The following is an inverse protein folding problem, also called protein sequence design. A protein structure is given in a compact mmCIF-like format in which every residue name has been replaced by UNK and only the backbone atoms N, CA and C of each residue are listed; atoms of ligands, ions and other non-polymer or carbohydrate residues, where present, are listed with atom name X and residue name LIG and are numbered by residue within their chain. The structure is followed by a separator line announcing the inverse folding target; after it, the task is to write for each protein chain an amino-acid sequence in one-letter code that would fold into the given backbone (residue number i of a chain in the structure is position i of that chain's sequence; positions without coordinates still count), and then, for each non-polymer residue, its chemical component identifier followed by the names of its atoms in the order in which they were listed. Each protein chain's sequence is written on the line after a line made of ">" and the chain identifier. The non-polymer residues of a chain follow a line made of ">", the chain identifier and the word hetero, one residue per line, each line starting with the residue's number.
data_IF_998025018677
#
_entry.id   IF_998025018677
#
_cell.length_a   1.000
_cell.length_b   1.000
_cell.length_c   1.000
_cell.angle_alpha   90.00
_cell.angle_beta   90.00
_cell.angle_gamma   90.00
#
_symmetry.space_group_name_H-M   'P 1'
#
loop_
_entity.id
_entity.type
_entity.pdbx_description
1 polymer ?
#
# COMPACT_ATOMS: atom_id res chain seq x y z
N UNK A 1 -16.98 15.44 4.03
CA UNK A 1 -15.89 14.90 3.58
C UNK A 1 -15.58 14.82 4.87
N UNK A 2 -15.14 13.46 5.31
CA UNK A 2 -14.25 13.82 6.89
C UNK A 2 -12.90 13.91 7.05
N UNK A 3 -12.64 13.92 7.72
CA UNK A 3 -11.19 14.90 7.77
C UNK A 3 -10.16 13.28 7.54
N UNK A 4 -10.42 11.83 7.76
CA UNK A 4 -9.82 10.50 6.83
C UNK A 4 -10.11 10.90 5.48
N UNK A 5 -11.23 11.01 4.45
CA UNK A 5 -11.38 10.79 3.83
C UNK A 5 -10.31 12.09 2.97
N UNK A 6 -10.18 13.05 3.63
CA UNK A 6 -9.59 14.38 2.91
C UNK A 6 -8.31 14.17 3.19
N UNK A 7 -7.27 13.34 4.26
CA UNK A 7 -6.09 13.25 4.51
C UNK A 7 -5.55 12.26 3.17
N UNK A 8 -6.43 10.93 3.16
CA UNK A 8 -5.80 10.45 2.14
C UNK A 8 -6.37 10.35 0.47
N UNK A 9 -6.79 11.51 0.68
CA UNK A 9 -6.97 12.04 -0.93
C UNK A 9 -5.71 12.98 -1.19
N UNK A 10 -4.89 13.84 -0.24
CA UNK A 10 -4.33 14.34 -0.07
C UNK A 10 -2.84 13.78 -0.55
N UNK A 11 -2.90 12.61 0.23
CA UNK A 11 -1.34 11.84 0.22
C UNK A 11 -1.70 11.20 -1.38
N UNK A 12 -2.82 10.79 -2.21
CA UNK A 12 -3.11 10.55 -3.08
C UNK A 12 -2.60 11.67 -4.34
N UNK A 13 -2.99 12.73 -3.87
CA UNK A 13 -2.30 14.22 -5.13
C UNK A 13 -1.02 13.98 -4.37
N UNK A 14 -0.03 14.21 -3.49
CA UNK A 14 1.30 14.25 -2.78
C UNK A 14 2.14 13.60 -3.58
N UNK A 15 1.66 11.96 -3.69
CA UNK A 15 2.22 10.80 -4.36
C UNK A 15 2.49 11.15 -5.73
N UNK A 16 1.31 11.16 -6.18
CA UNK A 16 1.12 11.61 -7.47
C UNK A 16 2.14 12.79 -8.38
N UNK A 17 2.18 14.16 -7.56
CA UNK A 17 2.85 14.94 -7.83
C UNK A 17 4.62 14.50 -7.14
N UNK A 18 4.83 13.70 -5.94
CA UNK A 18 6.42 13.68 -6.18
C UNK A 18 7.09 12.78 -6.92
N UNK A 19 6.39 11.43 -7.58
CA UNK A 19 6.15 10.65 -9.15
C UNK A 19 6.62 11.22 -9.75
N UNK A 20 5.58 12.49 -10.53
CA UNK A 20 5.79 13.43 -11.77
C UNK A 20 6.81 13.98 -11.48
N UNK A 21 7.55 15.19 -10.25
CA UNK A 21 8.73 15.61 -10.20
C UNK A 21 9.93 15.02 -10.16
N UNK A 22 9.92 13.76 -9.61
CA UNK A 22 11.02 12.24 -10.12
C UNK A 22 11.35 11.75 -11.27
N UNK A 23 9.87 11.65 -11.92
CA UNK A 23 10.17 11.60 -13.27
C UNK A 23 10.19 12.56 -14.46
N UNK A 24 10.36 13.76 -14.12
CA UNK A 24 10.69 14.89 -14.87
C UNK A 24 12.52 14.99 -14.67
N UNK A 25 13.06 14.37 -14.08
CA UNK A 25 14.33 15.29 -13.75
C UNK A 25 14.99 13.69 -13.78
N UNK A 26 16.09 14.13 -15.05
CA UNK A 26 17.32 12.70 -14.77
C UNK A 26 17.86 12.34 -13.46
N UNK A 27 18.43 11.22 -13.10
CA UNK A 27 18.76 10.76 -12.46
C UNK A 27 18.01 10.66 -10.57
N UNK A 28 17.38 11.35 -10.91
CA UNK A 28 16.17 10.50 -9.47
C UNK A 28 15.26 9.59 -9.47
N UNK A 29 15.41 9.15 -8.84
CA UNK A 29 14.68 8.26 -8.57
C UNK A 29 13.85 8.14 -7.57
N UNK A 30 12.71 7.58 -7.47
CA UNK A 30 11.55 7.40 -6.41
C UNK A 30 11.47 6.10 -5.93
N UNK A 31 11.26 5.52 -5.06
CA UNK A 31 10.87 4.14 -4.93
C UNK A 31 10.12 3.74 -4.33
N UNK A 32 9.07 2.36 -4.23
CA UNK A 32 8.02 2.07 -3.78
C UNK A 32 8.08 2.35 -1.91
N UNK A 33 9.20 1.52 -1.65
CA UNK A 33 8.86 1.60 -0.51
C UNK A 33 8.87 3.20 0.49
N UNK A 34 10.06 4.19 -0.27
CA UNK A 34 10.01 5.49 -0.03
C UNK A 34 8.52 6.09 0.00
N UNK A 35 7.44 5.61 -0.88
CA UNK A 35 6.37 6.32 -0.83
C UNK A 35 5.51 5.41 -0.02
N UNK A 36 5.51 4.12 0.52
CA UNK A 36 5.08 3.83 1.94
C UNK A 36 5.38 4.38 2.54
N UNK A 37 6.91 4.42 3.09
CA UNK A 37 7.40 5.01 4.60
C UNK A 37 6.87 6.33 4.71
N UNK A 38 6.41 7.42 3.49
CA UNK A 38 5.84 8.87 3.82
C UNK A 38 4.95 8.45 3.83
N UNK A 39 3.90 7.93 3.06
CA UNK A 39 2.60 7.22 3.44
C UNK A 39 2.40 7.26 5.37
N UNK A 40 2.92 6.42 5.73
CA UNK A 40 2.90 6.10 7.10
C UNK A 40 3.29 7.37 7.81
N UNK A 41 4.53 7.96 7.47
CA UNK A 41 3.91 8.88 7.99
C UNK A 41 3.82 9.94 8.41
N UNK A 42 3.11 10.51 6.64
CA UNK A 42 2.05 11.74 6.85
C UNK A 42 0.55 11.73 7.77
N UNK A 43 0.50 10.22 7.29
CA UNK A 43 -0.69 9.51 8.53
C UNK A 43 -0.38 9.91 9.84
N UNK A 44 0.72 8.82 10.23
CA UNK A 44 1.02 9.31 11.43
C UNK A 44 0.99 10.42 12.21
N UNK A 45 1.52 11.62 11.03
CA UNK A 45 1.95 12.79 11.87
C UNK A 45 0.91 13.87 11.87
N UNK A 46 -0.17 13.07 10.88
CA UNK A 46 -1.99 13.92 10.85
C UNK A 46 -3.28 13.79 11.23
N UNK A 47 -2.74 12.30 11.70
CA UNK A 47 -3.80 11.78 12.60
C UNK A 47 -3.85 12.16 13.77
N UNK A 48 -4.54 13.07 14.57
CA UNK A 48 -5.01 12.99 16.18
C UNK A 48 -5.13 10.96 16.42
N UNK A 49 -5.01 10.47 17.73
CA UNK A 49 -4.58 9.32 17.90
C UNK A 49 -6.19 8.49 17.21
N UNK A 50 -7.30 8.95 17.56
CA UNK A 50 -8.57 8.76 17.48
C UNK A 50 -8.60 8.09 15.95
N UNK A 51 -8.50 8.76 14.72
CA UNK A 51 -8.71 8.00 13.77
C UNK A 51 -8.67 6.74 13.38
N UNK A 52 -6.77 6.72 12.78
CA UNK A 52 -6.36 5.47 12.65
C UNK A 52 -4.59 5.17 13.96
N UNK A 53 -5.28 3.93 13.35
CA UNK A 53 -4.16 3.25 14.64
C UNK A 53 -3.12 2.83 13.83
N UNK A 54 -1.57 3.00 14.07
CA UNK A 54 -0.46 2.10 13.43
C UNK A 54 0.40 1.86 14.00
N UNK A 55 0.66 0.36 13.55
CA UNK A 55 1.58 -0.31 13.91
C UNK A 55 2.59 -0.69 13.08
N UNK A 56 3.83 -1.16 13.57
CA UNK A 56 4.20 -1.86 13.02
C UNK A 56 4.50 -3.42 13.64
N UNK A 57 5.23 -4.51 12.53
CA UNK A 57 5.70 -5.74 12.62
C UNK A 57 6.87 -5.92 13.93
N UNK A 58 6.91 -6.72 14.84
CA UNK A 58 8.15 -7.12 15.36
C UNK A 58 9.48 -7.16 15.11
N UNK A 59 9.05 -8.03 14.02
CA UNK A 59 10.57 -8.96 12.87
C UNK A 59 10.30 -8.61 11.66
N UNK A 60 11.39 -7.14 11.66
CA UNK A 60 11.01 -6.38 10.61
C UNK A 60 12.75 -7.19 9.09
N UNK A 61 12.94 -7.85 9.95
CA UNK A 61 14.58 -8.24 8.62
C UNK A 61 14.00 -9.33 7.57
N UNK A 62 12.29 -9.57 7.90
CA UNK A 62 11.76 -10.84 6.93
C UNK A 62 10.63 -10.21 5.91
N UNK A 63 10.12 -9.06 6.36
CA UNK A 63 9.33 -8.37 6.01
C UNK A 63 9.03 -7.09 4.90
N UNK A 64 8.37 -7.40 4.24
CA UNK A 64 8.05 -5.94 3.02
C UNK A 64 7.54 -5.43 3.53
N UNK A 65 7.46 -4.15 2.62
CA UNK A 65 7.00 -2.57 3.03
C UNK A 65 5.38 -2.71 2.39
N UNK A 66 4.59 -4.15 2.62
CA UNK A 66 3.47 -4.19 2.68
C UNK A 66 2.70 -3.54 4.03
N UNK A 67 1.16 -3.55 3.70
CA UNK A 67 0.12 -2.87 4.79
C UNK A 67 -0.64 -4.01 5.01
N UNK A 68 -1.24 -4.44 6.07
CA UNK A 68 -2.33 -4.78 6.74
C UNK A 68 -3.36 -3.64 7.06
N UNK A 69 -4.69 -3.36 6.54
CA UNK A 69 -5.35 -2.66 6.33
C UNK A 69 -6.22 -3.12 7.13
N UNK A 70 -7.01 -2.63 8.22
CA UNK A 70 -8.24 -3.03 8.99
C UNK A 70 -8.76 -1.79 9.00
N UNK A 71 -10.12 -2.12 8.47
CA UNK A 71 -11.39 -1.24 8.16
C UNK A 71 -12.49 -0.95 9.12
N UNK A 72 -13.15 -0.50 10.33
CA UNK A 72 -14.17 -0.36 10.87
C UNK A 72 -15.37 -0.74 10.40
N UNK A 73 -16.01 -1.25 10.78
CA UNK A 73 -17.42 -1.35 10.67
C UNK A 73 -18.60 -1.36 11.50
N UNK A 74 -19.65 -1.73 11.21
CA UNK A 74 -20.69 -1.84 12.79
C UNK A 74 -20.58 -2.46 13.33
N UNK A 75 -20.25 -4.29 12.63
CA UNK A 75 -19.99 -5.48 13.11
C UNK A 75 -18.13 -5.53 14.00
N UNK A 76 -17.34 -4.89 13.46
CA UNK A 76 -16.14 -5.15 13.62
C UNK A 76 -15.05 -4.88 12.61
N UNK A 77 -13.78 -5.34 12.12
CA UNK A 77 -13.17 -4.45 11.49
C UNK A 77 -13.11 -5.86 10.44
N UNK A 78 -13.21 -5.24 9.32
CA UNK A 78 -12.81 -5.80 7.60
C UNK A 78 -10.98 -6.18 7.48
N UNK A 79 -10.61 -7.11 7.18
CA UNK A 79 -9.15 -7.18 7.03
C UNK A 79 -8.82 -7.12 5.60
N UNK A 80 -8.30 -6.33 5.30
CA UNK A 80 -7.39 -6.22 3.65
C UNK A 80 -6.12 -6.11 4.06
N UNK A 81 -4.91 -7.83 3.34
CA UNK A 81 -3.67 -7.56 3.18
C UNK A 81 -3.78 -6.43 1.89
N UNK A 82 -2.43 -5.87 1.80
CA UNK A 82 -1.93 -5.14 0.59
C UNK A 82 -0.58 -5.30 -0.03
N UNK A 83 -0.70 -5.20 -1.05
CA UNK A 83 0.88 -5.51 -1.64
C UNK A 83 0.77 -4.14 -2.52
N UNK A 84 2.06 -2.82 -2.12
CA UNK A 84 2.43 -2.03 -2.84
C UNK A 84 2.93 -2.21 -4.26
N UNK A 85 2.65 -1.57 -5.01
CA UNK A 85 3.48 -1.51 -6.30
C UNK A 85 3.30 0.16 -6.97
N UNK A 86 4.76 0.73 -7.57
CA UNK A 86 4.81 1.78 -8.21
C UNK A 86 4.96 1.67 -10.16
N UNK A 87 4.05 2.54 -10.47
CA UNK A 87 3.98 2.13 -11.90
C UNK A 87 5.49 2.77 -12.53
N UNK A 88 6.20 2.58 -13.75
CA UNK A 88 7.10 3.03 -14.00
C UNK A 88 7.27 4.03 -15.26
N UNK A 89 8.43 4.30 -15.99
CA UNK A 89 8.34 5.63 -17.00
C UNK A 89 7.35 5.17 -18.23
N UNK A 90 7.74 3.79 -18.40
CA UNK A 90 6.39 3.57 -19.54
C UNK A 90 5.40 3.08 -19.49
N UNK A 91 4.28 3.71 -17.67
CA UNK A 91 3.21 3.50 -17.73
C UNK A 91 2.88 2.24 -17.27
N UNK A 92 4.24 1.23 -17.31
CA UNK A 92 3.57 -0.45 -17.01
C UNK A 92 3.85 -0.34 -15.85
N UNK A 93 3.51 -1.76 -15.20
CA UNK A 93 3.52 -2.17 -13.32
C UNK A 93 5.01 -3.60 -13.51
N UNK A 94 5.93 -2.94 -14.04
CA UNK A 94 6.92 -4.22 -14.43
C UNK A 94 6.76 -5.17 -13.10
N UNK A 95 6.96 -4.50 -11.93
CA UNK A 95 7.40 -4.99 -10.90
C UNK A 95 6.13 -6.01 -9.95
N UNK A 96 5.08 -5.73 -10.46
CA UNK A 96 4.51 -7.27 -10.41
C UNK A 96 4.76 -8.55 -10.58
N UNK A 97 5.19 -8.45 -11.76
CA UNK A 97 5.89 -10.15 -11.92
C UNK A 97 7.34 -10.18 -10.82
N UNK A 98 6.53 -10.74 -9.84
CA UNK A 98 7.66 -10.92 -8.62
C UNK A 98 7.11 -12.60 -7.89
N UNK A 99 7.61 -13.77 -8.77
CA UNK A 99 7.73 -14.89 -8.44
C UNK A 99 6.10 -15.17 -7.66
N UNK A 100 6.10 -16.10 -6.81
CA UNK A 100 4.28 -16.13 -6.98
C UNK A 100 4.11 -15.40 -5.59
N UNK A 101 4.28 -14.15 -5.84
CA UNK A 101 4.13 -12.98 -4.46
C UNK A 101 2.38 -12.69 -4.39
N UNK A 102 1.51 -12.43 -5.64
CA UNK A 102 0.26 -12.97 -5.79
C UNK A 102 -0.38 -14.17 -5.02
N UNK A 103 0.26 -15.03 -5.54
CA UNK A 103 -0.43 -15.74 -4.69
C UNK A 103 -0.52 -16.06 -3.21
N UNK A 104 0.73 -16.02 -3.01
CA UNK A 104 0.82 -15.51 -1.37
C UNK A 104 0.33 -14.25 -0.69
N UNK A 105 0.10 -13.46 -1.33
CA UNK A 105 -1.15 -12.34 -0.39
C UNK A 105 -2.05 -12.98 -0.87
N UNK A 106 -2.92 -13.81 -1.52
CA UNK A 106 -4.21 -14.08 -1.72
C UNK A 106 -4.54 -15.36 -0.58
N UNK A 107 -3.52 -16.16 -0.45
CA UNK A 107 -3.09 -17.17 0.26
C UNK A 107 -3.23 -17.01 1.74
N UNK A 108 -2.86 -15.51 2.01
CA UNK A 108 -2.44 -15.06 3.24
C UNK A 108 -3.91 -14.40 3.71
N UNK A 109 -4.77 -13.40 2.68
CA UNK A 109 -5.92 -12.70 3.05
C UNK A 109 -6.92 -13.95 2.85
N UNK A 110 -6.92 -15.11 2.54
CA UNK A 110 -8.02 -16.52 2.98
C UNK A 110 -7.82 -17.31 3.85
N UNK A 111 -6.12 -17.66 4.35
CA UNK A 111 -5.80 -18.00 5.92
C UNK A 111 -6.67 -17.13 6.97
N UNK A 112 -6.37 -15.65 6.85
CA UNK A 112 -6.83 -14.50 7.79
C UNK A 112 -8.64 -14.46 7.47
N UNK A 113 -9.37 -14.86 6.43
CA UNK A 113 -10.73 -14.24 6.47
C UNK A 113 -10.94 -13.28 5.58
N UNK A 114 -9.48 -12.51 5.16
CA UNK A 114 -9.67 -11.09 4.62
C UNK A 114 -9.52 -11.49 2.90
N UNK A 115 -9.65 -9.85 2.18
CA UNK A 115 -9.68 -9.60 0.89
C UNK A 115 -8.70 -8.59 0.53
N UNK A 116 -7.21 -9.92 -0.52
CA UNK A 116 -5.82 -9.07 -0.90
C UNK A 116 -6.45 -8.52 -1.83
N UNK A 117 -5.63 -7.12 -1.79
CA UNK A 117 -5.90 -5.92 -2.43
C UNK A 117 -4.54 -5.53 -3.05
N UNK A 118 -3.70 -4.69 -3.80
CA UNK A 118 -2.87 -4.14 -4.52
C UNK A 118 -3.00 -2.57 -4.18
N UNK A 119 -1.66 -1.79 -3.84
CA UNK A 119 -1.91 -0.41 -3.66
C UNK A 119 -1.01 -0.12 -4.60
N UNK A 120 -1.50 0.83 -5.59
CA UNK A 120 -0.94 1.42 -6.36
C UNK A 120 -0.09 2.45 -6.98
N UNK A 121 0.75 3.02 -6.82
CA UNK A 121 1.51 4.44 -6.77
C UNK A 121 1.80 4.65 -8.47
N UNK A 122 0.62 5.69 -8.54
CA UNK A 122 0.44 6.55 -10.09
C UNK A 122 1.30 7.59 -10.42
N UNK A 123 1.34 7.95 -11.40
CA UNK A 123 1.74 8.87 -11.94
C UNK A 123 1.69 8.65 -13.61
N UNK A 124 0.66 9.74 -14.55
CA UNK A 124 1.28 9.14 -15.91
C UNK A 124 0.79 11.02 -16.62
N UNK A 125 0.99 11.68 -17.51
CA UNK A 125 1.08 12.75 -18.01
C UNK A 125 -0.19 13.52 -18.94
N UNK A 126 -0.49 11.62 -19.29
CA UNK A 126 -1.56 12.00 -20.66
C UNK A 126 -2.86 11.30 -19.76
N UNK A 127 -2.96 11.27 -18.66
CA UNK A 127 -4.21 10.63 -17.86
C UNK A 127 -4.58 11.68 -17.31
N UNK A 128 -6.13 12.18 -18.40
CA UNK A 128 -7.07 12.96 -17.79
C UNK A 128 -8.33 12.61 -17.50
N UNK A 129 -8.63 12.77 -15.78
CA UNK A 129 -9.54 12.39 -15.73
C UNK A 129 -10.06 13.93 -14.66
N UNK A 130 -11.52 13.77 -15.17
CA UNK A 130 -12.09 14.99 -14.34
C UNK A 130 -13.68 14.51 -14.44
N UNK A 131 -14.00 13.07 -13.14
CA UNK A 131 -15.18 12.87 -13.37
C UNK A 131 -16.27 12.56 -11.86
N UNK A 132 -16.80 11.98 -11.70
CA UNK A 132 -17.29 11.50 -10.49
C UNK A 132 -16.99 9.87 -10.49
N UNK A 133 -16.70 9.67 -9.03
CA UNK A 133 -16.69 7.97 -9.02
C UNK A 133 -17.73 7.63 -7.67
N UNK A 134 -18.66 7.11 -7.98
CA UNK A 134 -19.56 6.97 -6.98
C UNK A 134 -19.87 8.27 -6.21
N UNK A 135 -20.27 9.42 -6.96
CA UNK A 135 -20.82 10.87 -6.60
C UNK A 135 -19.66 11.40 -6.09
N UNK A 136 -18.36 10.96 -5.77
CA UNK A 136 -17.44 11.77 -5.34
C UNK A 136 -16.11 12.42 -6.88
N UNK A 137 -16.47 14.13 -6.61
CA UNK A 137 -15.45 14.15 -7.84
C UNK A 137 -14.43 13.96 -7.58
N UNK A 138 -13.42 13.63 -8.68
CA UNK A 138 -12.27 13.03 -8.61
C UNK A 138 -11.87 13.78 -10.13
N UNK A 139 -10.34 14.06 -9.76
CA UNK A 139 -9.35 14.00 -10.84
C UNK A 139 -8.30 13.20 -11.18
N UNK A 140 -7.39 13.43 -12.29
CA UNK A 140 -6.03 12.36 -12.14
C UNK A 140 -5.29 12.86 -10.65
N UNK A 141 -5.03 13.94 -10.01
CA UNK A 141 -4.34 13.76 -9.15
C UNK A 141 -4.92 12.88 -7.76
N UNK A 142 -6.49 12.63 -8.34
CA UNK A 142 -6.43 11.32 -7.02
C UNK A 142 -6.32 9.98 -7.19
N UNK A 143 -5.62 9.41 -8.50
CA UNK A 143 -5.38 8.36 -8.98
C UNK A 143 -3.80 8.34 -8.47
N UNK A 144 -2.75 9.01 -7.83
CA UNK A 144 -1.45 8.85 -7.35
C UNK A 144 -1.40 7.40 -6.55
N UNK A 145 -2.82 7.34 -5.39
CA UNK A 145 -3.08 6.49 -4.69
C UNK A 145 -4.06 5.74 -5.16
N UNK A 146 -4.31 4.15 -5.45
CA UNK A 146 -5.66 3.43 -6.34
C UNK A 146 -5.15 2.14 -5.58
N UNK A 147 -6.18 1.67 -5.26
CA UNK A 147 -6.48 -0.03 -4.98
C UNK A 147 -7.58 -0.50 -6.03
N UNK A 148 -6.47 -2.08 -6.09
CA UNK A 148 -6.61 -2.70 -7.30
C UNK A 148 -7.09 -3.68 -6.43
N UNK A 149 -7.84 -4.79 -6.83
CA UNK A 149 -8.43 -6.76 -6.08
C UNK A 149 -7.16 -7.43 -6.40
N UNK A 150 -6.59 -8.16 -6.35
CA UNK A 150 -5.63 -8.72 -6.69
C UNK A 150 -6.22 -10.22 -7.33
N UNK A 151 -7.55 -10.55 -7.03
CA UNK A 151 -7.90 -11.67 -7.73
C UNK A 151 -8.39 -11.80 -8.78
N UNK A 152 -8.83 -10.24 -9.63
CA UNK A 152 -8.58 -9.25 -10.64
C UNK A 152 -7.31 -9.87 -10.93
N UNK A 153 -6.35 -9.42 -10.77
CA UNK A 153 -5.02 -9.59 -11.21
C UNK A 153 -4.56 -10.64 -11.72
N UNK A 154 -4.85 -11.65 -10.52
CA UNK A 154 -4.64 -13.00 -10.79
C UNK A 154 -5.02 -13.48 -12.12
N UNK A 155 -6.64 -13.52 -11.92
CA UNK A 155 -7.45 -13.94 -13.33
C UNK A 155 -7.45 -13.10 -14.53
N UNK A 156 -6.67 -11.92 -14.74
CA UNK A 156 -6.56 -11.07 -15.86
C UNK A 156 -4.92 -10.75 -16.47
N UNK A 157 -4.17 -11.38 -15.47
CA UNK A 157 -2.69 -10.39 -16.01
C UNK A 157 -1.92 -11.49 -15.45
N UNK A 158 -1.53 -12.01 -14.29
CA UNK A 158 -1.09 -13.21 -13.68
C UNK A 158 -1.02 -14.67 -14.57
N UNK A 159 0.47 -15.24 -14.88
CA UNK A 159 0.34 -16.45 -15.89
C UNK A 159 -0.34 -16.60 -16.93
N UNK A 160 -0.46 -15.22 -17.52
CA UNK A 160 -1.03 -15.28 -18.75
C UNK A 160 0.16 -15.31 -19.68
N UNK A 161 1.18 -14.92 -20.21
CA UNK A 161 2.05 -15.08 -20.83
C UNK A 161 2.84 -16.68 -20.57
N UNK A 162 3.50 -16.81 -22.07
CA UNK A 162 4.26 -17.78 -21.79
C UNK A 162 5.90 -17.68 -21.99
N UNK A 163 6.92 -18.08 -21.34
CA UNK A 163 8.18 -17.63 -21.71
C UNK A 163 8.93 -18.51 -22.82
N UNK A 164 10.52 -17.83 -23.38
CA UNK A 164 11.07 -18.75 -24.46
C UNK A 164 11.34 -20.21 -23.59
N UNK A 165 10.82 -20.53 -22.43
CA UNK A 165 11.33 -21.96 -21.85
C UNK A 165 9.63 -22.73 -21.18
N UNK A 166 8.68 -21.91 -21.94
CA UNK A 166 7.37 -22.92 -21.05
C UNK A 166 7.25 -22.25 -20.15
N UNK A 167 7.31 -21.36 -19.24
CA UNK A 167 6.95 -20.68 -17.99
C UNK A 167 5.97 -20.37 -18.11
N UNK A 168 4.94 -20.06 -17.39
CA UNK A 168 4.09 -18.89 -17.22
C UNK A 168 4.58 -17.68 -16.23
N UNK A 169 4.58 -16.81 -16.80
CA UNK A 169 4.50 -15.41 -16.73
C UNK A 169 3.97 -14.67 -16.47
N UNK A 170 3.48 -13.51 -16.26
CA UNK A 170 2.80 -12.45 -15.66
C UNK A 170 2.42 -11.85 -17.52
N UNK A 171 1.71 -11.33 -17.74
CA UNK A 171 1.20 -10.11 -18.65
C UNK A 171 1.38 -8.62 -17.86
N UNK A 172 2.38 -8.04 -18.60
CA UNK A 172 2.40 -6.97 -16.95
C UNK A 172 1.67 -6.05 -18.04
N UNK A 173 0.68 -5.26 -16.86
CA UNK A 173 -0.57 -4.55 -17.21
C UNK A 173 0.31 -2.72 -16.99
N UNK A 174 -0.48 -2.17 -17.71
CA UNK A 174 -0.17 -0.76 -17.91
C UNK A 174 -1.29 -0.22 -16.78
N UNK A 175 -0.81 1.27 -16.57
CA UNK A 175 -1.93 2.20 -15.88
C UNK A 175 -3.36 2.18 -16.84
N UNK A 176 -3.18 2.24 -17.91
CA UNK A 176 -4.54 2.57 -18.65
C UNK A 176 -5.25 1.00 -18.87
N UNK A 177 -4.69 -0.31 -18.49
CA UNK A 177 -5.26 -1.21 -18.28
C UNK A 177 -6.42 -1.80 -16.98
N UNK A 178 -5.90 -0.30 -16.12
CA UNK A 178 -6.23 -0.92 -15.05
C UNK A 178 -7.09 0.32 -14.56
N UNK A 179 -6.90 1.83 -14.67
CA UNK A 179 -7.23 2.90 -14.63
C UNK A 179 -8.35 3.48 -15.72
N UNK A 180 -9.34 4.45 -15.91
CA UNK A 180 -9.77 4.63 -14.05
C UNK A 180 -10.55 3.03 -13.73
N UNK A 181 -10.66 2.13 -14.81
CA UNK A 181 -12.10 1.37 -14.51
C UNK A 181 -11.98 0.07 -13.34
N UNK A 182 -11.01 -0.16 -12.89
CA UNK A 182 -10.47 -1.34 -11.98
C UNK A 182 -9.69 -0.98 -11.15
N UNK A 183 -9.11 -0.05 -11.32
CA UNK A 183 -8.46 0.54 -9.98
C UNK A 183 -8.92 1.67 -9.82
N UNK A 184 -9.28 1.54 -8.34
CA UNK A 184 -10.06 3.16 -8.16
C UNK A 184 -9.25 4.06 -7.12
N UNK A 185 -9.67 5.15 -6.69
CA UNK A 185 -8.92 5.84 -6.22
C UNK A 185 -8.79 5.38 -4.06
N UNK A 186 -7.42 5.24 -3.65
CA UNK A 186 -7.97 4.98 -2.73
C UNK A 186 -8.60 4.98 -1.34
N UNK A 187 -8.97 6.22 -1.99
CA UNK A 187 -9.26 7.13 -0.72
C UNK A 187 -11.05 6.69 -0.72
N UNK A 188 -11.54 6.39 -1.70
CA UNK A 188 -13.22 6.63 -2.04
C UNK A 188 -13.87 5.16 -1.27
N UNK A 189 -12.89 4.30 -0.76
CA UNK A 189 -13.91 2.96 0.26
C UNK A 189 -13.80 3.39 1.44
N UNK A 190 -13.03 4.99 1.77
CA UNK A 190 -12.81 5.18 3.08
C UNK A 190 -13.70 6.47 3.61
N UNK A 191 -14.29 7.35 2.37
CA UNK A 191 -15.07 8.46 2.02
C UNK A 191 -16.74 8.14 1.80
N UNK A 192 -17.30 6.84 1.36
CA UNK A 192 -18.14 6.37 1.11
C UNK A 192 -19.18 5.62 2.55
N UNK A 193 -18.50 5.57 3.23
CA UNK A 193 -18.60 4.36 4.61
C UNK A 193 -18.89 5.23 5.48
N UNK A 194 -19.14 6.65 5.72
CA UNK A 194 -19.87 7.16 6.79
C UNK A 194 -21.66 7.45 6.94
N UNK A 195 -21.77 7.63 5.63
CA UNK A 195 -23.49 7.53 5.83
C UNK A 195 -24.28 6.16 5.36
N UNK A 196 -23.37 4.91 4.61
CA UNK A 196 -23.71 3.57 4.89
C UNK A 196 -23.29 2.79 5.98
N UNK A 197 -24.11 1.94 6.61
CA UNK A 197 -24.12 1.29 7.68
C UNK A 197 -23.21 -0.12 7.27
N UNK A 198 -23.71 -0.92 5.93
CA UNK A 198 -23.20 -1.70 5.22
C UNK A 198 -21.21 -1.75 4.38
N UNK A 199 -20.11 -1.48 5.31
CA UNK A 199 -18.87 -1.16 4.42
C UNK A 199 -18.57 -2.82 3.25
N UNK A 200 -19.01 -3.69 3.98
CA UNK A 200 -19.05 -4.91 2.96
C UNK A 200 -19.66 -4.67 1.66
N UNK A 201 -20.88 -4.50 2.02
CA UNK A 201 -21.49 -3.40 0.72
C UNK A 201 -21.01 -2.69 -0.31
N UNK A 202 -20.10 -1.57 0.13
CA UNK A 202 -19.37 -0.36 -0.52
C UNK A 202 -18.55 -1.51 -1.27
N UNK A 203 -17.55 -1.88 -0.68
CA UNK A 203 -16.10 -3.39 -0.99
C UNK A 203 -17.26 -3.66 -2.01
N UNK A 204 -17.82 -4.63 -1.77
CA UNK A 204 -18.70 -5.30 -3.63
C UNK A 204 -19.01 -4.29 -4.35
N UNK A 205 -19.73 -3.32 -4.21
CA UNK A 205 -19.79 -2.49 -5.30
C UNK A 205 -18.80 -1.73 -6.17
N UNK A 206 -17.84 -1.31 -5.28
CA UNK A 206 -16.57 -1.11 -5.87
C UNK A 206 -15.46 -1.89 -6.73
N UNK A 207 -15.70 -3.60 -6.05
CA UNK A 207 -14.46 -4.11 -6.26
C UNK A 207 -15.87 -6.05 -6.61
N UNK A 208 -16.30 -5.82 -7.82
CA UNK A 208 -17.13 -6.28 -8.41
C UNK A 208 -16.79 -7.69 -9.09
N UNK A 209 -15.39 -8.06 -8.60
CA UNK A 209 -15.12 -9.15 -9.05
C UNK A 209 -15.51 -10.88 -8.72
N UNK A 210 -14.90 -11.73 -9.29
CA UNK A 210 -15.53 -12.61 -9.07
C UNK A 210 -15.59 -13.29 -7.32
N UNK A 211 -14.25 -12.94 -6.55
CA UNK A 211 -14.37 -12.81 -5.34
C UNK A 211 -15.21 -12.12 -4.22
N UNK A 212 -16.54 -12.13 -4.94
CA UNK A 212 -17.29 -11.03 -4.31
C UNK A 212 -18.38 -12.21 -3.88
N UNK A 213 -18.15 -13.51 -4.08
CA UNK A 213 -18.83 -14.68 -3.95
C UNK A 213 -18.38 -15.25 -2.13
N UNK A 214 -17.11 -14.49 -1.95
CA UNK A 214 -16.62 -14.78 -0.58
C UNK A 214 -16.28 -14.06 0.61
N UNK A 215 -17.51 -12.75 0.17
CA UNK A 215 -17.60 -11.79 1.15
C UNK A 215 -18.36 -11.52 2.38
N UNK A 216 -19.27 -12.28 1.97
CA UNK A 216 -19.88 -13.51 3.04
C UNK A 216 -18.93 -14.39 4.13
N UNK A 217 -18.42 -14.50 3.66
CA UNK A 217 -17.11 -15.29 4.63
C UNK A 217 -15.92 -14.55 5.07
N UNK A 218 -16.31 -13.23 4.59
CA UNK A 218 -14.93 -12.38 5.69
C UNK A 218 -15.27 -12.05 7.06
N UNK A 219 -14.22 -12.67 7.96
CA UNK A 219 -13.76 -12.77 9.65
C UNK A 219 -14.28 -11.26 9.64
N UNK A 220 -15.07 -11.35 10.34
CA UNK A 220 -14.90 -10.04 11.24
C UNK A 220 -14.42 -9.99 12.54
N UNK A 221 -13.36 -9.23 12.73
CA UNK A 221 -12.36 -8.90 13.88
C UNK A 221 -13.03 -8.31 14.83
N UNK A 222 -12.64 -8.41 15.57
CA UNK A 222 -13.08 -7.60 17.28
C UNK A 222 -11.28 -6.11 17.46
N UNK A 223 -11.73 -5.50 18.08
CA UNK A 223 -10.47 -4.77 18.55
C UNK A 223 -9.09 -5.28 19.38
N UNK A 224 -9.86 -6.16 20.08
CA UNK A 224 -8.82 -6.99 20.93
C UNK A 224 -8.42 -7.89 20.18
N UNK A 225 -8.96 -8.87 19.31
CA UNK A 225 -8.14 -9.61 18.16
C UNK A 225 -6.94 -8.54 17.42
N UNK A 226 -6.88 -7.44 17.41
CA UNK A 226 -6.17 -6.17 16.09
C UNK A 226 -5.12 -5.95 17.26
N UNK A 227 -5.82 -5.25 18.20
CA UNK A 227 -4.66 -4.58 19.28
C UNK A 227 -4.16 -5.18 20.46
N UNK A 228 -4.40 -6.33 21.07
CA UNK A 228 -3.50 -7.38 21.85
C UNK A 228 -2.57 -8.40 20.85
N UNK A 229 -2.50 -8.15 19.68
CA UNK A 229 -1.67 -8.93 18.90
C UNK A 229 -0.41 -9.16 19.35
N UNK A 230 0.52 -9.80 19.67
CA UNK A 230 1.97 -9.58 19.75
C UNK A 230 2.35 -9.53 18.99
N UNK A 231 3.03 -10.00 17.49
CA UNK A 231 3.11 -9.48 16.56
C UNK A 231 3.78 -8.31 15.82
N UNK A 232 2.26 -7.41 16.64
CA UNK A 232 2.05 -5.74 16.48
C UNK A 232 2.90 -5.16 17.63
N UNK A 233 3.21 -4.02 16.87
CA UNK A 233 4.19 -2.95 17.97
C UNK A 233 3.69 -1.86 17.80
N UNK A 234 2.48 -0.95 18.40
CA UNK A 234 1.80 0.69 18.12
C UNK A 234 2.91 1.77 17.62
N UNK A 235 2.75 2.25 16.80
CA UNK A 235 3.97 3.53 16.72
C UNK A 235 2.97 4.49 17.61
N UNK A 236 3.45 4.46 18.93
CA UNK A 236 3.20 5.32 19.57
C UNK A 236 3.48 6.86 18.84
N UNK A 237 2.29 7.60 19.44
CA UNK A 237 2.34 9.00 18.63
C UNK A 237 2.48 10.13 19.90
N UNK A 238 2.98 9.60 21.47
CA UNK A 238 3.70 10.11 22.02
C UNK A 238 4.54 10.47 21.84
N UNK A 239 4.76 11.53 21.80
CA UNK A 239 6.46 12.63 21.75
C UNK A 239 7.38 11.70 22.65
N UNK A 240 7.72 11.23 22.27
CA UNK A 240 9.06 10.69 22.57
C UNK A 240 9.78 12.10 23.26
N UNK A 241 9.98 12.56 24.52
CA UNK A 241 10.89 13.54 25.05
C UNK A 241 12.08 13.33 25.02
N UNK A 242 12.68 13.50 23.55
CA UNK A 242 14.01 13.80 23.22
C UNK A 242 14.32 14.73 25.15
N UNK A 243 14.88 14.05 25.82
CA UNK A 243 15.84 14.80 26.43
C UNK A 243 16.91 15.17 25.63
N UNK A 244 16.69 16.44 25.51
CA UNK A 244 18.08 17.27 25.20
C UNK A 244 19.68 16.63 25.82
N UNK A 245 20.01 15.89 25.84
CA UNK A 245 21.10 15.08 26.19
C UNK A 245 22.30 14.92 25.15
N UNK A 246 22.48 16.52 24.85
CA UNK A 246 23.47 16.81 24.41
C UNK A 246 24.00 16.43 22.40
N UNK A 247 23.83 16.65 21.55
CA UNK A 247 23.99 16.38 20.32
C UNK A 247 25.36 16.52 20.27
N UNK A 248 26.43 15.88 21.05
CA UNK A 248 27.60 15.82 20.41
C UNK A 248 28.07 15.98 19.24
N UNK A 249 28.16 16.94 18.22
CA UNK A 249 28.39 17.67 16.98
C UNK A 249 29.55 16.63 16.94
N UNK A 250 30.29 15.59 16.68
CA UNK A 250 31.85 15.32 16.32
C UNK A 250 32.59 16.38 15.51
N UNK A 251 33.87 17.52 16.38
CA UNK A 251 34.09 18.11 15.07
C UNK A 251 34.78 17.39 14.62
N UNK A 252 34.13 17.12 13.03
CA UNK A 252 35.02 15.82 11.96
C UNK A 252 36.01 17.14 11.37
N UNK A 253 37.10 16.49 12.23
CA UNK A 253 38.94 16.75 12.00
C UNK A 253 38.94 16.18 10.98
N UNK A 254 39.62 16.14 9.89
CA UNK A 254 39.82 16.10 8.42
C UNK A 254 40.56 14.87 7.85
N UNK A 255 39.43 13.78 7.37
CA UNK A 255 40.10 12.49 7.17
C UNK A 255 40.61 12.95 5.61
N UNK A 256 42.10 11.97 6.02
CA UNK A 256 42.68 11.59 4.74
C UNK A 256 42.06 10.52 4.00
N UNK A 257 41.91 11.02 2.90
CA UNK A 257 41.10 9.92 1.94
C UNK A 257 42.59 8.95 1.40
N UNK A 258 42.68 7.65 2.06
CA UNK A 258 43.18 6.74 1.44
C UNK A 258 42.09 5.92 0.77
N UNK A 259 42.42 5.82 -0.62
CA UNK A 259 42.08 4.90 -1.51
C UNK A 259 42.20 3.25 -0.98
N UNK A 260 41.31 2.50 -1.62
CA UNK A 260 41.55 0.90 -1.51
C UNK A 260 40.12 0.64 -0.61
N UNK A 261 38.60 0.38 -0.59
CA UNK A 261 38.03 -0.93 -0.63
C UNK A 261 37.27 -0.82 -1.64
N UNK A 262 37.37 -1.93 -2.41
CA UNK A 262 36.41 -2.41 -3.48
C UNK A 262 35.33 -3.62 -2.73
N UNK A 263 34.49 -3.17 -2.74
CA UNK A 263 33.15 -3.80 -2.06
C UNK A 263 32.87 -4.58 -2.81
N UNK A 264 32.98 -6.20 -2.45
CA UNK A 264 31.91 -7.67 -2.98
C UNK A 264 30.66 -7.10 -3.11
N UNK A 265 29.97 -6.77 -3.63
CA UNK A 265 28.48 -7.02 -3.65
C UNK A 265 28.15 -8.73 -3.53
N UNK A 266 28.50 -9.18 -2.56
CA UNK A 266 27.45 -10.43 -2.41
C UNK A 266 25.93 -10.31 -3.12
N UNK A 267 25.75 -11.03 -4.35
CA UNK A 267 24.54 -11.40 -4.99
C UNK A 267 24.10 -12.68 -4.50
N UNK A 268 23.37 -12.62 -3.58
CA UNK A 268 22.96 -13.93 -3.04
C UNK A 268 21.66 -13.83 -3.57
N UNK A 269 21.67 -14.41 -4.68
CA UNK A 269 19.86 -14.58 -5.22
C UNK A 269 19.54 -16.07 -4.30
N UNK A 270 19.75 -16.56 -3.36
CA UNK A 270 18.56 -17.60 -2.74
C UNK A 270 17.45 -16.76 -3.12
N UNK A 271 16.21 -17.98 -3.77
CA UNK A 271 15.25 -17.61 -3.85
C UNK A 271 14.56 -18.35 -2.14
N UNK A 272 14.55 -17.28 -1.16
CA UNK A 272 13.94 -17.97 -0.22
C UNK A 272 11.82 -17.39 -0.66
N UNK A 273 11.51 -18.78 -0.18
CA UNK A 273 10.29 -18.28 0.00
C UNK A 273 9.25 -17.50 0.90
N UNK A 274 9.00 -16.22 -0.73
CA UNK A 274 8.57 -15.01 -0.57
C UNK A 274 7.01 -14.94 0.29
N UNK A 275 6.92 -15.53 1.14
CA UNK A 275 5.98 -15.18 2.12
C UNK A 275 5.53 -13.76 1.87
N UNK A 276 3.91 -13.86 1.80
CA UNK A 276 3.86 -11.95 2.31
C UNK A 276 3.68 -11.70 3.76
N UNK A 277 4.48 -11.37 3.92
CA UNK A 277 4.85 -10.37 5.37
C UNK A 277 4.50 -9.26 5.74
N UNK A 278 3.69 -8.56 6.06
CA UNK A 278 3.55 -7.00 5.99
C UNK A 278 4.35 -6.70 6.91
N UNK A 279 4.89 -5.50 7.02
CA UNK A 279 5.67 -4.26 7.99
C UNK A 279 4.97 -3.81 9.01
N UNK A 280 4.07 -2.91 7.92
CA UNK A 280 2.88 -1.62 8.49
C UNK A 280 1.37 -2.87 9.17
N UNK A 281 0.92 -1.85 9.63
CA UNK A 281 -0.86 -2.58 9.73
C UNK A 281 -1.16 -0.94 10.17
N UNK A 282 -2.58 -0.67 9.88
CA UNK A 282 -3.44 0.63 9.91
C UNK A 282 -4.50 0.20 9.88
N UNK A 283 -5.23 0.75 11.09
CA UNK A 283 -6.70 0.82 12.02
C UNK A 283 -7.35 1.96 11.83
N UNK A 284 -8.30 1.74 10.69
CA UNK A 284 -8.94 2.62 10.82
C UNK A 284 -10.10 2.94 11.45
N UNK A 285 -10.58 3.75 12.38
CA UNK A 285 -11.88 3.92 12.95
C UNK A 285 -12.92 5.15 12.59
N UNK A 286 -13.96 4.52 12.44
CA UNK A 286 -14.99 5.69 12.29
C UNK A 286 -14.58 6.68 12.89
N UNK A 287 -15.49 8.18 12.05
CA UNK A 287 -15.50 9.41 12.79
C UNK A 287 -16.63 9.44 13.63
N UNK A 288 -16.39 9.99 15.10
CA UNK A 288 -17.62 9.59 16.16
C UNK A 288 -18.53 10.88 15.74
#
# INVERSE_FOLDING_TARGET
>A
MTEQCKLLRELSQDTWKRIQFSRSRYGLKIYEVTITQNLIYEINRNTSNSMISIFEATNEKTNGNDIELFIQTENGYLFFPVQSKIVYKGQDYPKMEHGNQIIDLIDYASTKGGMPFYLLYNYSAEFLFNSSINGISCSSLDFGCSLIDADYLMSNFAFKRTDKNGNKKWEIPSFFDLHPNRAIPWFIPFCLGNNERDKTKIFKELFPNPSVEKLSDLKVYSTSEIEENKDWIPIDTKKVEYKEEEIFVPIVSTVEITEGITREIATNDDHKDTKFLPKFRLVFKNED
#
